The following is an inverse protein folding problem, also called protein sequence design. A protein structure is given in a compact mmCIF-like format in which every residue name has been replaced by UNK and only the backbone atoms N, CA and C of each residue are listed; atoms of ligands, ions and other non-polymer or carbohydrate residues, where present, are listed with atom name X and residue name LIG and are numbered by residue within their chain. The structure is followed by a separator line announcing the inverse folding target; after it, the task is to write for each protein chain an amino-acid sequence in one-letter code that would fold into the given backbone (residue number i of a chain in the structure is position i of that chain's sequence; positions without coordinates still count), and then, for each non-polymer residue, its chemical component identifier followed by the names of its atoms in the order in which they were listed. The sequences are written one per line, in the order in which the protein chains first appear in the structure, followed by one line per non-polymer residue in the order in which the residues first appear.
data_IF_861061081345
#
_entry.id   IF_861061081345
#
_cell.length_a   1.000
_cell.length_b   1.000
_cell.length_c   1.000
_cell.angle_alpha   90.00
_cell.angle_beta   90.00
_cell.angle_gamma   90.00
#
_symmetry.space_group_name_H-M   'P 1'
#
loop_
_entity.id
_entity.type
_entity.pdbx_description
1 polymer ?
#
# COMPACT_ATOMS: atom_id res chain seq x y z
N UNK A 1 9.27 53.26 40.98
CA UNK A 1 8.18 52.67 42.03
C UNK A 1 6.82 52.71 41.05
N UNK A 2 6.21 51.53 41.25
CA UNK A 2 4.81 51.42 40.92
C UNK A 2 4.41 51.46 39.06
N UNK A 3 3.61 50.35 38.59
CA UNK A 3 2.75 49.46 38.42
C UNK A 3 2.74 48.61 37.69
N UNK A 4 2.13 47.22 38.00
CA UNK A 4 1.63 45.91 38.63
C UNK A 4 0.58 46.09 36.76
N UNK A 5 0.61 44.94 36.43
CA UNK A 5 -0.19 44.90 34.95
C UNK A 5 0.53 43.35 34.93
N UNK A 6 -0.19 42.20 34.41
CA UNK A 6 -1.31 41.43 34.11
C UNK A 6 -1.42 40.29 33.97
N UNK A 7 -2.80 40.37 34.72
CA UNK A 7 -3.03 38.25 35.00
C UNK A 7 -2.76 37.72 33.36
N UNK A 8 -1.77 36.52 33.91
CA UNK A 8 -1.98 35.44 32.90
C UNK A 8 -2.72 34.45 32.57
N UNK A 9 -4.38 34.96 31.78
CA UNK A 9 -5.46 33.94 31.66
C UNK A 9 -5.13 32.56 31.40
N UNK A 10 -5.12 31.85 31.80
CA UNK A 10 -4.94 29.96 31.72
C UNK A 10 -6.33 29.74 30.80
N UNK A 11 -5.82 29.74 29.83
CA UNK A 11 -7.37 29.46 28.60
C UNK A 11 -7.03 27.91 29.19
N UNK A 12 -7.87 26.61 29.11
CA UNK A 12 -8.33 25.09 29.33
C UNK A 12 -8.82 24.74 28.03
N UNK A 13 -7.86 24.54 27.06
CA UNK A 13 -7.73 23.53 25.80
C UNK A 13 -8.05 22.14 26.47
N UNK A 14 -9.93 21.87 26.74
CA UNK A 14 -10.65 20.23 26.24
C UNK A 14 -10.75 19.85 25.24
N UNK A 15 -10.04 19.05 25.01
CA UNK A 15 -9.85 18.31 23.70
C UNK A 15 -11.05 17.06 23.55
N UNK A 16 -11.67 16.93 22.55
CA UNK A 16 -13.14 16.30 22.42
C UNK A 16 -12.41 15.11 21.32
N UNK A 17 -12.56 14.09 21.39
CA UNK A 17 -12.40 12.43 20.47
C UNK A 17 -13.71 12.12 19.97
N UNK A 18 -13.96 13.06 18.57
CA UNK A 18 -14.96 12.79 17.54
C UNK A 18 -14.70 11.00 17.25
N UNK A 19 -14.84 10.10 18.02
CA UNK A 19 -15.05 8.80 17.02
C UNK A 19 -16.31 8.54 16.09
N UNK A 20 -15.65 8.61 15.26
CA UNK A 20 -17.22 8.01 13.89
C UNK A 20 -17.28 6.57 13.79
N UNK A 21 -18.67 5.82 14.44
CA UNK A 21 -18.82 4.73 14.35
C UNK A 21 -19.43 4.08 13.05
N UNK A 22 -19.42 4.34 12.00
CA UNK A 22 -20.34 3.45 10.79
C UNK A 22 -21.01 1.65 11.02
N UNK A 23 -22.27 1.55 11.12
CA UNK A 23 -23.08 0.31 11.06
C UNK A 23 -22.56 0.20 10.02
N UNK A 24 -23.19 -1.03 9.15
CA UNK A 24 -23.59 -2.39 9.35
C UNK A 24 -23.71 -3.45 8.35
N UNK A 25 -23.41 -4.46 8.91
CA UNK A 25 -23.67 -5.75 8.50
C UNK A 25 -24.59 -6.67 8.64
N UNK A 26 -25.23 -7.53 9.18
CA UNK A 26 -25.53 -8.85 9.11
C UNK A 26 -25.80 -9.50 7.80
N UNK A 27 -25.25 -10.42 7.99
CA UNK A 27 -25.59 -11.22 6.73
C UNK A 27 -25.44 -12.76 6.96
N UNK A 28 -26.34 -13.63 6.21
CA UNK A 28 -26.94 -14.95 6.74
C UNK A 28 -26.12 -15.91 6.85
N UNK A 29 -26.07 -16.89 7.49
CA UNK A 29 -25.78 -17.96 7.08
C UNK A 29 -25.97 -18.53 6.01
N UNK A 30 -24.86 -19.81 5.71
CA UNK A 30 -25.18 -20.61 4.36
C UNK A 30 -23.80 -21.38 4.30
N UNK A 31 -24.96 -22.88 4.29
CA UNK A 31 -23.87 -24.18 5.09
C UNK A 31 -23.17 -24.89 3.54
N UNK A 32 -22.38 -25.44 3.26
CA UNK A 32 -22.08 -26.67 2.86
C UNK A 32 -20.55 -26.26 1.56
N UNK A 33 -19.78 -26.45 1.58
CA UNK A 33 -18.89 -28.09 1.19
C UNK A 33 -17.71 -27.94 0.69
N UNK A 34 -16.89 -28.58 1.06
CA UNK A 34 -15.70 -28.99 1.52
C UNK A 34 -14.60 -28.85 0.20
N UNK A 35 -13.65 -28.10 0.59
CA UNK A 35 -12.18 -28.13 -0.08
C UNK A 35 -10.84 -27.84 0.38
N UNK A 36 -10.31 -29.24 0.32
CA UNK A 36 -9.00 -29.21 1.81
C UNK A 36 -7.92 -28.54 1.27
N UNK A 37 -7.95 -27.03 1.56
CA UNK A 37 -6.74 -25.62 1.37
C UNK A 37 -6.30 -25.73 2.93
N UNK A 38 -5.59 -26.50 3.47
CA UNK A 38 -5.07 -25.83 5.06
C UNK A 38 -4.08 -24.72 5.16
N UNK A 39 -5.15 -23.53 5.17
CA UNK A 39 -4.27 -22.75 5.97
C UNK A 39 -5.29 -21.36 5.42
N UNK A 40 -6.72 -20.79 6.71
CA UNK A 40 -6.76 -20.07 6.43
C UNK A 40 -7.35 -19.62 8.30
N UNK A 41 -6.29 -18.30 8.57
CA UNK A 41 -6.09 -18.26 9.88
C UNK A 41 -6.35 -16.58 9.97
N UNK A 42 -8.00 -15.80 9.55
CA UNK A 42 -8.57 -14.46 10.11
C UNK A 42 -8.39 -14.65 11.78
N UNK A 43 -7.47 -14.51 12.42
CA UNK A 43 -6.72 -14.62 13.76
C UNK A 43 -5.34 -13.45 14.03
N UNK A 44 -6.15 -12.64 15.39
CA UNK A 44 -5.34 -11.92 15.82
C UNK A 44 -4.31 -12.87 17.09
N UNK A 45 -2.86 -12.84 16.47
CA UNK A 45 -2.04 -12.65 17.58
C UNK A 45 -2.22 -14.66 17.90
N UNK A 46 -1.40 -15.14 17.34
CA UNK A 46 -0.80 -16.87 17.94
C UNK A 46 0.47 -17.34 16.53
N UNK A 47 1.61 -16.70 16.67
CA UNK A 47 2.51 -18.40 16.66
C UNK A 47 2.97 -18.90 15.42
N UNK A 48 2.32 -18.64 14.39
CA UNK A 48 2.71 -19.27 13.02
C UNK A 48 3.96 -19.04 12.57
N UNK A 49 5.62 -19.31 12.47
CA UNK A 49 6.21 -19.21 11.68
C UNK A 49 5.98 -19.93 10.20
N UNK A 50 7.15 -18.86 9.28
CA UNK A 50 7.12 -19.01 7.57
C UNK A 50 5.51 -18.08 7.45
N UNK A 51 4.97 -16.98 8.10
CA UNK A 51 3.77 -16.43 7.54
C UNK A 51 4.16 -15.11 7.66
N UNK A 52 3.35 -14.45 6.77
CA UNK A 52 3.73 -12.93 6.32
C UNK A 52 2.64 -11.81 6.66
N UNK A 53 2.73 -11.20 7.44
CA UNK A 53 1.46 -10.21 8.10
C UNK A 53 2.21 -8.65 7.24
N UNK A 54 1.37 -8.44 6.43
CA UNK A 54 1.80 -7.21 5.41
C UNK A 54 3.20 -7.56 5.13
N UNK A 55 4.55 -6.26 5.07
CA UNK A 55 5.13 -6.42 4.46
C UNK A 55 6.47 -7.52 6.16
N UNK A 56 5.81 -7.91 7.18
CA UNK A 56 6.83 -8.41 7.67
C UNK A 56 6.59 -10.03 8.08
N UNK A 57 8.13 -10.39 7.83
CA UNK A 57 7.94 -11.73 7.54
C UNK A 57 8.33 -12.46 9.22
N UNK A 58 7.98 -13.45 9.58
CA UNK A 58 8.28 -14.07 10.82
C UNK A 58 8.86 -15.45 10.51
N UNK A 59 10.35 -15.84 10.16
CA UNK A 59 10.98 -17.21 10.23
C UNK A 59 10.42 -17.77 11.38
N UNK A 60 10.80 -19.92 11.03
CA UNK A 60 10.96 -20.17 12.42
C UNK A 60 12.24 -19.80 12.80
N UNK A 61 13.17 -20.09 12.29
CA UNK A 61 14.67 -19.95 13.04
C UNK A 61 15.11 -18.69 13.85
N UNK A 62 14.18 -17.77 13.58
CA UNK A 62 14.71 -16.56 14.03
C UNK A 62 13.44 -15.29 14.52
N UNK A 63 14.13 -14.26 14.64
CA UNK A 63 13.01 -12.90 14.90
C UNK A 63 12.70 -12.51 13.42
N UNK A 64 10.91 -12.04 13.83
CA UNK A 64 10.32 -11.59 12.68
C UNK A 64 11.11 -10.25 11.84
N UNK A 65 11.59 -10.10 10.85
CA UNK A 65 12.11 -9.27 9.82
C UNK A 65 10.61 -8.43 8.88
N UNK A 66 12.00 -7.40 8.76
CA UNK A 66 10.03 -6.15 7.99
C UNK A 66 11.19 -6.28 6.08
N UNK A 67 10.18 -7.02 5.42
CA UNK A 67 10.96 -6.72 3.94
C UNK A 67 10.64 -5.68 3.30
N UNK A 68 11.44 -5.49 2.44
CA UNK A 68 11.84 -3.61 1.85
C UNK A 68 10.49 -3.68 0.81
N UNK A 69 10.08 -5.05 -0.22
CA UNK A 69 9.25 -5.09 -1.00
C UNK A 69 7.79 -5.86 -0.82
N UNK A 70 8.46 -7.04 -0.58
CA UNK A 70 7.83 -8.03 -0.89
C UNK A 70 7.57 -9.04 0.23
N UNK A 71 6.78 -9.85 0.61
CA UNK A 71 6.75 -10.94 1.96
C UNK A 71 6.22 -11.97 1.14
N UNK A 72 6.84 -13.37 1.09
CA UNK A 72 6.37 -14.39 0.49
C UNK A 72 6.00 -15.71 1.87
N UNK A 73 4.92 -16.11 2.13
CA UNK A 73 5.16 -17.16 3.53
C UNK A 73 5.95 -18.28 2.62
N UNK A 74 6.24 -18.82 1.53
CA UNK A 74 6.94 -19.68 0.89
C UNK A 74 8.39 -19.31 1.03
N UNK A 75 8.74 -18.51 0.59
CA UNK A 75 10.15 -18.04 -0.01
C UNK A 75 10.57 -16.93 1.54
N UNK A 76 10.14 -16.10 1.98
CA UNK A 76 10.88 -15.08 2.50
C UNK A 76 10.05 -13.69 2.42
N UNK A 77 11.50 -12.82 2.63
CA UNK A 77 11.45 -11.40 2.33
C UNK A 77 12.10 -11.47 0.83
N UNK A 78 11.15 -11.10 -0.25
CA UNK A 78 11.99 -10.97 -1.61
C UNK A 78 11.64 -9.48 -2.46
N UNK A 79 12.66 -9.79 -3.49
CA UNK A 79 12.65 -8.32 -4.48
C UNK A 79 11.72 -7.68 -5.16
N UNK A 80 10.27 -8.83 -5.09
CA UNK A 80 9.15 -8.52 -6.13
C UNK A 80 8.15 -9.38 -5.74
N UNK A 81 7.00 -9.11 -6.10
CA UNK A 81 5.96 -10.59 -6.22
C UNK A 81 5.94 -11.45 -7.04
N UNK A 82 6.56 -12.79 -6.88
CA UNK A 82 6.48 -13.93 -7.67
C UNK A 82 5.66 -13.90 -8.75
N UNK A 83 5.79 -14.04 -10.02
CA UNK A 83 5.14 -14.07 -11.16
C UNK A 83 4.39 -13.02 -11.51
N UNK A 84 4.39 -11.25 -10.97
CA UNK A 84 4.24 -10.39 -11.31
C UNK A 84 5.42 -9.65 -12.53
N UNK A 85 4.89 -8.66 -12.83
CA UNK A 85 5.98 -7.60 -13.59
C UNK A 85 5.94 -5.94 -12.70
N UNK A 86 7.40 -5.53 -12.58
CA UNK A 86 7.68 -4.26 -11.61
C UNK A 86 8.41 -3.73 -12.81
N UNK A 87 8.72 -2.46 -12.00
CA UNK A 87 9.67 -1.55 -12.83
C UNK A 87 11.14 -1.22 -12.42
N UNK A 88 12.07 -1.75 -13.13
CA UNK A 88 13.00 -1.22 -13.07
C UNK A 88 13.93 0.26 -13.82
N UNK A 89 13.90 1.03 -13.28
CA UNK A 89 14.22 2.36 -14.13
C UNK A 89 12.74 2.56 -14.88
N UNK A 90 13.19 2.33 -15.73
CA UNK A 90 12.28 2.63 -17.12
C UNK A 90 11.88 1.13 -18.04
N UNK A 91 12.60 0.12 -17.80
CA UNK A 91 12.20 -1.42 -17.41
C UNK A 91 10.43 -2.20 -17.24
N UNK A 92 10.19 -2.43 -17.88
CA UNK A 92 9.52 -3.56 -17.12
C UNK A 92 10.19 -4.87 -17.04
N UNK A 93 10.13 -5.18 -15.93
CA UNK A 93 11.04 -6.93 -15.38
C UNK A 93 10.42 -7.92 -14.98
N UNK A 94 10.26 -9.09 -14.93
CA UNK A 94 9.56 -10.10 -14.83
C UNK A 94 10.32 -10.37 -13.50
N UNK A 95 9.29 -10.43 -12.63
CA UNK A 95 9.68 -11.59 -11.22
C UNK A 95 9.49 -13.00 -11.52
N UNK A 96 10.37 -13.98 -11.28
CA UNK A 96 10.80 -15.01 -11.12
C UNK A 96 9.73 -15.44 -9.76
N UNK A 97 9.80 -16.74 -9.97
CA UNK A 97 8.61 -17.64 -9.30
C UNK A 97 9.41 -17.70 -7.52
N UNK A 98 10.94 -16.86 -7.52
CA UNK A 98 12.02 -17.34 -6.34
C UNK A 98 12.13 -15.85 -6.04
N UNK A 99 11.35 -14.94 -6.01
CA UNK A 99 11.18 -13.53 -5.97
C UNK A 99 12.45 -12.46 -6.12
N UNK A 100 13.14 -13.35 -7.07
CA UNK A 100 13.85 -12.29 -7.87
C UNK A 100 13.86 -11.73 -9.30
N UNK A 101 14.37 -10.46 -9.25
CA UNK A 101 14.25 -10.19 -10.76
C UNK A 101 14.49 -11.09 -11.81
N UNK A 102 13.72 -11.39 -12.99
CA UNK A 102 14.26 -12.32 -14.35
C UNK A 102 14.78 -10.86 -15.17
N UNK A 103 13.94 -11.35 -16.63
CA UNK A 103 14.75 -10.53 -17.90
C UNK A 103 13.27 -9.56 -17.76
N UNK A 104 14.28 -8.18 -18.93
CA UNK A 104 13.46 -7.45 -19.29
C UNK A 104 12.27 -7.78 -19.89
N UNK A 105 10.90 -7.67 -19.28
CA UNK A 105 9.79 -7.79 -20.43
C UNK A 105 10.07 -7.00 -21.80
N UNK A 106 9.83 -5.32 -21.24
CA UNK A 106 9.64 -4.48 -22.14
C UNK A 106 10.60 -3.10 -21.61
N UNK A 107 10.69 -2.36 -22.46
CA UNK A 107 11.41 -1.06 -22.18
C UNK A 107 10.72 0.33 -22.56
N UNK A 108 10.37 1.11 -21.58
CA UNK A 108 8.80 2.27 -22.13
C UNK A 108 10.00 2.76 -22.68
N UNK A 109 9.78 3.86 -23.81
CA UNK A 109 10.41 4.68 -25.06
C UNK A 109 9.74 6.06 -24.23
N UNK A 110 10.83 7.01 -23.70
CA UNK A 110 10.32 8.08 -22.93
C UNK A 110 10.48 8.91 -24.37
N UNK A 111 10.60 8.83 -25.44
CA UNK A 111 10.73 9.57 -26.60
C UNK A 111 8.99 9.65 -27.29
N UNK A 112 7.91 8.54 -26.87
CA UNK A 112 6.67 8.47 -27.38
C UNK A 112 5.91 8.40 -25.91
N UNK A 113 7.01 9.16 -25.08
CA UNK A 113 6.26 9.76 -24.18
C UNK A 113 5.33 8.44 -22.93
N UNK A 114 5.95 7.54 -23.06
CA UNK A 114 6.08 6.48 -22.43
C UNK A 114 6.34 6.40 -20.54
N UNK A 115 6.39 5.72 -19.74
CA UNK A 115 7.35 5.45 -18.66
C UNK A 115 6.64 4.22 -17.80
N UNK A 116 7.59 3.96 -17.07
CA UNK A 116 7.52 2.42 -16.32
C UNK A 116 6.81 2.82 -15.08
N UNK A 117 5.76 2.40 -15.03
CA UNK A 117 4.63 2.79 -13.80
C UNK A 117 3.68 1.23 -13.43
N UNK A 118 3.66 1.10 -12.22
CA UNK A 118 3.15 -0.20 -11.79
C UNK A 118 3.14 -1.50 -12.64
N UNK A 119 4.78 -1.74 -13.01
CA UNK A 119 4.88 -3.11 -13.58
C UNK A 119 4.54 -3.06 -15.00
N UNK A 120 4.00 -1.52 -15.63
CA UNK A 120 3.72 -1.67 -17.00
C UNK A 120 4.20 -0.19 -17.73
N UNK A 121 3.93 0.05 -19.06
CA UNK A 121 4.30 1.41 -19.80
C UNK A 121 3.21 2.02 -19.75
N UNK A 122 2.95 2.92 -19.08
CA UNK A 122 2.04 4.04 -19.10
C UNK A 122 2.04 5.51 -19.74
N UNK A 123 1.41 6.05 -20.60
CA UNK A 123 1.66 7.04 -20.58
C UNK A 123 1.56 8.02 -19.25
N UNK A 124 2.23 9.08 -18.97
CA UNK A 124 1.74 10.55 -18.42
C UNK A 124 0.48 10.71 -17.67
N UNK A 125 -0.18 10.68 -18.59
CA UNK A 125 -1.79 10.69 -18.22
C UNK A 125 -2.35 9.31 -17.43
N UNK A 126 -1.93 8.47 -18.11
CA UNK A 126 -2.87 7.00 -17.43
C UNK A 126 -1.82 7.20 -15.91
N UNK A 127 -0.40 7.41 -15.86
CA UNK A 127 0.04 7.32 -13.96
C UNK A 127 -0.57 8.64 -13.18
N UNK A 128 -0.88 9.44 -14.33
CA UNK A 128 -1.73 10.86 -13.09
C UNK A 128 -3.10 10.40 -12.70
N UNK A 129 -3.87 9.84 -13.70
CA UNK A 129 -5.18 9.35 -13.25
C UNK A 129 -5.09 8.39 -12.18
N UNK A 130 -3.88 7.89 -11.76
CA UNK A 130 -3.68 6.14 -11.06
C UNK A 130 -3.35 7.69 -9.62
N UNK A 131 -2.43 8.09 -9.89
CA UNK A 131 -1.98 8.92 -8.48
C UNK A 131 -3.12 9.84 -7.90
N UNK A 132 -4.65 9.63 -8.39
CA UNK A 132 -5.62 10.68 -7.99
C UNK A 132 -5.27 12.06 -7.72
N UNK A 133 -4.37 13.20 -8.80
CA UNK A 133 -3.56 14.08 -8.71
C UNK A 133 -4.74 14.59 -9.37
N UNK A 134 -4.72 16.37 -8.75
CA UNK A 134 -5.62 17.17 -9.22
C UNK A 134 -4.96 18.01 -10.78
N UNK A 135 -4.36 17.31 -11.02
CA UNK A 135 -3.53 17.55 -12.09
C UNK A 135 -3.23 16.27 -13.07
N UNK A 136 -4.40 16.07 -13.57
CA UNK A 136 -4.99 15.30 -14.83
C UNK A 136 -4.44 16.12 -15.84
N UNK A 137 -4.57 15.01 -17.17
CA UNK A 137 -4.64 15.41 -18.18
C UNK A 137 -5.91 16.26 -18.92
N UNK A 138 -6.60 16.17 -17.92
CA UNK A 138 -8.16 16.58 -18.01
C UNK A 138 -8.09 18.21 -17.95
N UNK A 139 -8.63 19.12 -18.26
CA UNK A 139 -8.28 20.70 -18.35
C UNK A 139 -9.88 21.53 -17.65
N UNK A 140 -9.95 20.93 -16.83
CA UNK A 140 -11.11 21.96 -15.93
C UNK A 140 -11.04 23.43 -16.13
N UNK A 141 -11.78 24.00 -16.61
CA UNK A 141 -11.59 25.83 -16.41
C UNK A 141 -12.37 26.21 -15.21
N UNK A 142 -11.50 26.35 -14.48
CA UNK A 142 -12.28 27.52 -13.50
C UNK A 142 -12.68 28.56 -13.61
N UNK A 143 -13.74 28.88 -13.22
CA UNK A 143 -14.21 30.12 -13.65
C UNK A 143 -13.65 30.89 -12.22
N UNK A 144 -13.34 32.22 -12.45
CA UNK A 144 -12.42 32.85 -11.42
C UNK A 144 -12.83 34.15 -11.84
N UNK A 145 -14.23 34.10 -12.03
CA UNK A 145 -15.46 35.76 -11.80
C UNK A 145 -15.26 35.55 -10.46
N UNK A 146 -14.23 36.40 -9.86
CA UNK A 146 -14.97 36.82 -8.20
C UNK A 146 -15.22 38.62 -7.78
#
# INVERSE_FOLDING_TARGET
MRKAGLAFIVLLMAAMPGACSAGSGKSSAGSGASGAGTGTGNGVGGGDCGSCFGLTYTPCDGPAEECPVACSPTIGCTDCVAGSTFCNGNDVVQCLDDGTPGSVVETCDPNTGLLCSDGACKTRCEVAEDAASNVGCEFWAVDLDQ
#
